data_IF_668006520563
#
_entry.id   IF_668006520563
#
_cell.length_a   1.000
_cell.length_b   1.000
_cell.length_c   1.000
_cell.angle_alpha   90.00
_cell.angle_beta   90.00
_cell.angle_gamma   90.00
#
_symmetry.space_group_name_H-M   'P 1'
#
loop_
_entity.id
_entity.type
_entity.pdbx_description
1 polymer ?
#
# COMPACT_ATOMS: atom_id res chain seq x y z
N UNK A 1 36.44 31.57 -64.47
CA UNK A 1 35.56 30.75 -63.95
C UNK A 1 34.80 29.89 -62.53
N UNK A 2 34.33 29.99 -61.87
CA UNK A 2 34.33 29.69 -60.49
C UNK A 2 34.88 29.00 -59.94
N UNK A 3 35.63 29.53 -58.42
CA UNK A 3 35.11 28.44 -57.52
C UNK A 3 35.20 29.61 -56.05
N UNK A 4 34.21 29.40 -55.41
CA UNK A 4 33.37 28.68 -53.96
C UNK A 4 34.53 28.75 -52.82
N UNK A 5 34.03 30.12 -52.49
CA UNK A 5 34.28 30.41 -50.72
C UNK A 5 33.18 29.16 -50.11
N UNK A 6 33.86 28.82 -49.15
CA UNK A 6 33.68 27.48 -48.42
C UNK A 6 33.23 28.44 -46.83
N UNK A 7 31.87 28.84 -46.86
CA UNK A 7 32.27 29.12 -44.91
C UNK A 7 32.01 28.12 -44.26
N UNK A 8 32.91 27.95 -43.14
CA UNK A 8 32.55 27.03 -42.16
C UNK A 8 32.09 27.01 -41.25
N UNK A 9 30.35 27.17 -40.98
CA UNK A 9 29.74 27.01 -39.95
C UNK A 9 30.58 26.20 -38.41
N UNK A 10 30.91 26.86 -37.64
CA UNK A 10 30.89 25.76 -36.42
C UNK A 10 29.73 25.88 -35.42
N UNK A 11 28.78 24.41 -35.60
CA UNK A 11 28.22 23.79 -34.45
C UNK A 11 29.05 23.80 -33.60
N UNK A 12 29.02 24.77 -32.09
CA UNK A 12 29.07 23.69 -30.55
C UNK A 12 28.26 23.06 -30.46
N UNK A 13 28.28 21.70 -30.57
CA UNK A 13 27.83 20.53 -29.90
C UNK A 13 27.54 20.71 -28.16
N UNK A 14 26.20 21.96 -27.65
CA UNK A 14 26.07 21.71 -26.58
C UNK A 14 25.43 20.64 -26.10
N UNK A 15 26.27 19.63 -25.02
CA UNK A 15 25.47 18.30 -24.72
C UNK A 15 25.51 18.58 -23.60
N UNK A 16 24.07 18.59 -24.04
CA UNK A 16 22.71 18.37 -22.75
C UNK A 16 23.01 17.30 -22.19
N UNK A 17 23.99 17.06 -21.05
CA UNK A 17 23.74 16.30 -20.04
C UNK A 17 23.05 15.69 -19.19
N UNK A 18 21.96 14.98 -19.49
CA UNK A 18 20.99 14.63 -18.97
C UNK A 18 21.21 14.18 -17.37
N UNK A 19 20.73 14.34 -16.75
CA UNK A 19 21.11 14.28 -15.05
C UNK A 19 20.62 12.80 -14.97
N UNK A 20 20.56 11.74 -14.67
CA UNK A 20 20.27 10.63 -14.32
C UNK A 20 20.16 10.65 -13.07
N UNK A 21 19.16 11.05 -12.58
CA UNK A 21 18.38 10.77 -10.92
C UNK A 21 18.60 9.18 -10.40
N UNK A 22 20.17 9.48 -10.12
CA UNK A 22 20.24 8.09 -9.37
C UNK A 22 19.58 8.15 -8.28
N UNK A 23 18.90 6.84 -7.76
CA UNK A 23 17.88 6.35 -7.34
C UNK A 23 18.12 6.17 -5.85
N UNK A 24 18.01 7.36 -5.61
CA UNK A 24 18.50 7.49 -3.42
C UNK A 24 17.51 7.15 -2.89
N UNK A 25 17.86 6.13 -1.92
CA UNK A 25 17.40 5.28 -0.83
C UNK A 25 17.75 6.57 0.50
N UNK A 26 16.91 6.38 1.02
CA UNK A 26 17.44 7.46 2.32
C UNK A 26 16.60 6.97 3.57
N UNK A 27 18.02 6.47 4.38
CA UNK A 27 18.16 6.02 5.73
C UNK A 27 17.14 6.68 6.82
N UNK A 28 17.52 8.04 6.92
CA UNK A 28 16.89 8.81 7.79
C UNK A 28 15.65 9.10 7.87
N UNK A 29 14.62 9.05 9.00
CA UNK A 29 13.40 9.55 9.13
C UNK A 29 13.15 10.31 9.70
N UNK A 30 12.57 11.49 8.16
CA UNK A 30 12.23 13.03 8.42
C UNK A 30 11.28 13.07 9.21
N UNK A 31 11.37 14.64 10.10
CA UNK A 31 10.76 14.73 11.32
C UNK A 31 8.94 14.82 11.07
N UNK A 32 8.61 14.84 9.80
CA UNK A 32 7.17 15.14 9.70
C UNK A 32 6.32 13.93 9.68
N UNK A 33 7.27 12.66 9.39
CA UNK A 33 6.51 11.76 10.04
C UNK A 33 6.03 11.30 11.23
N UNK A 34 4.98 11.00 11.23
CA UNK A 34 4.07 10.54 12.42
C UNK A 34 3.13 9.48 12.44
N UNK A 35 3.35 9.24 13.93
CA UNK A 35 2.27 7.91 13.95
C UNK A 35 0.56 8.28 13.59
N UNK A 36 -0.35 7.69 12.95
CA UNK A 36 -1.43 8.16 12.81
C UNK A 36 -2.11 8.02 14.41
N UNK A 37 -1.93 7.24 15.36
CA UNK A 37 -2.84 7.16 16.16
C UNK A 37 -2.71 8.47 16.61
N UNK A 38 -1.62 9.39 16.98
CA UNK A 38 -1.63 10.51 17.43
C UNK A 38 -2.63 11.76 16.81
N UNK A 39 -2.21 11.92 15.32
CA UNK A 39 -3.36 12.54 15.08
C UNK A 39 -4.79 11.86 14.64
N UNK A 40 -4.92 11.00 14.42
CA UNK A 40 -6.54 10.28 14.26
C UNK A 40 -6.77 9.11 15.54
N UNK A 41 -6.95 9.42 16.16
CA UNK A 41 -7.00 8.22 17.31
C UNK A 41 -7.88 7.45 17.36
N UNK A 42 -9.28 7.38 16.68
CA UNK A 42 -10.76 6.37 16.52
C UNK A 42 -9.72 5.79 15.03
N UNK A 43 -8.52 5.43 14.49
CA UNK A 43 -8.26 4.67 13.83
C UNK A 43 -7.55 3.34 14.55
N UNK A 44 -8.06 2.19 13.86
CA UNK A 44 -7.69 1.34 14.25
C UNK A 44 -6.43 0.78 13.15
N UNK A 45 -5.35 0.33 14.30
CA UNK A 45 -4.34 -0.27 13.34
C UNK A 45 -4.05 -2.00 13.72
N UNK A 46 -3.76 -2.37 12.22
CA UNK A 46 -3.81 -3.99 12.08
C UNK A 46 -2.73 -4.23 11.38
N UNK A 47 -1.35 -3.32 11.41
CA UNK A 47 -0.04 -3.60 11.05
C UNK A 47 -0.09 -5.07 10.39
N UNK A 48 -0.16 -5.71 9.07
CA UNK A 48 -0.17 -6.55 9.18
C UNK A 48 1.21 -7.51 8.33
N UNK A 49 2.52 -6.53 8.07
CA UNK A 49 3.62 -6.68 7.48
C UNK A 49 4.52 -6.67 9.21
N UNK A 50 3.65 -6.53 10.11
CA UNK A 50 4.77 -6.41 11.82
C UNK A 50 4.08 -8.08 12.26
N UNK A 51 3.41 -8.41 11.30
CA UNK A 51 2.65 -9.70 11.79
C UNK A 51 2.77 -11.06 11.37
N UNK A 52 2.48 -11.98 11.47
CA UNK A 52 2.10 -13.64 10.57
C UNK A 52 1.75 -13.49 9.38
N UNK A 53 0.50 -12.73 9.83
CA UNK A 53 -1.21 -13.06 8.88
C UNK A 53 -0.98 -11.62 7.87
N UNK A 54 -0.09 -11.97 6.78
CA UNK A 54 0.32 -11.42 5.59
C UNK A 54 0.68 -12.76 4.37
N UNK A 55 0.82 -12.10 2.65
CA UNK A 55 0.99 -13.32 1.73
C UNK A 55 2.49 -14.38 2.38
N UNK A 56 3.16 -13.57 2.69
CA UNK A 56 4.52 -14.19 3.19
C UNK A 56 4.26 -15.22 4.41
N UNK A 57 3.31 -14.97 5.68
CA UNK A 57 3.51 -16.12 6.69
C UNK A 57 4.04 -15.69 7.57
N UNK A 58 5.03 -14.94 7.80
CA UNK A 58 5.36 -14.46 8.69
C UNK A 58 6.06 -12.53 9.08
N UNK A 59 6.85 -12.04 10.16
CA UNK A 59 7.24 -11.14 10.08
C UNK A 59 7.62 -10.43 8.95
N UNK A 60 7.94 -9.23 8.18
CA UNK A 60 8.38 -8.53 7.39
C UNK A 60 9.85 -7.66 7.63
N UNK A 61 10.70 -8.15 6.87
CA UNK A 61 12.27 -7.65 7.09
C UNK A 61 11.67 -5.77 7.25
N UNK A 62 11.81 -4.92 8.46
CA UNK A 62 11.40 -3.52 8.61
C UNK A 62 10.47 -2.91 9.39
N UNK A 63 10.10 -3.74 9.64
CA UNK A 63 8.28 -3.83 10.47
C UNK A 63 8.99 -4.27 12.13
N UNK A 64 9.46 -3.11 12.68
CA UNK A 64 10.05 -3.65 14.13
C UNK A 64 8.88 -3.28 15.03
N UNK A 65 7.82 -3.00 14.65
CA UNK A 65 6.64 -2.50 16.04
C UNK A 65 5.58 -2.20 14.92
N UNK A 66 4.31 -2.73 15.63
CA UNK A 66 3.12 -2.49 15.03
C UNK A 66 2.46 -1.02 15.12
N UNK A 67 3.09 -0.21 14.54
CA UNK A 67 2.97 1.24 14.27
C UNK A 67 2.97 1.82 12.81
N UNK A 68 1.46 2.76 12.62
CA UNK A 68 1.39 3.24 11.22
C UNK A 68 1.98 4.57 11.17
N UNK A 69 3.16 4.67 10.52
CA UNK A 69 3.93 6.04 10.31
C UNK A 69 3.34 6.38 8.60
N UNK A 70 3.05 7.59 8.90
CA UNK A 70 2.82 8.92 7.26
C UNK A 70 3.68 9.83 7.67
N UNK A 71 3.60 10.38 6.64
CA UNK A 71 4.22 11.85 6.60
C UNK A 71 2.49 12.31 7.13
N UNK A 72 2.93 13.97 7.35
CA UNK A 72 1.69 14.52 8.26
C UNK A 72 0.68 14.51 7.90
N UNK A 73 0.63 15.43 6.13
CA UNK A 73 0.06 15.87 4.95
C UNK A 73 -1.00 14.41 5.37
N UNK A 74 -0.38 13.26 4.85
CA UNK A 74 -0.98 11.75 4.67
C UNK A 74 -1.91 11.60 6.04
N UNK A 75 -1.25 12.01 7.09
CA UNK A 75 -2.22 11.85 8.42
C UNK A 75 -3.17 12.49 8.74
N UNK A 76 -2.92 13.68 8.39
CA UNK A 76 -4.25 14.68 8.39
C UNK A 76 -5.24 14.58 7.47
N UNK A 77 -5.16 13.78 6.14
CA UNK A 77 -6.06 13.74 5.31
C UNK A 77 -7.05 12.12 5.90
N UNK A 78 -6.35 11.21 6.18
CA UNK A 78 -6.40 10.39 6.81
C UNK A 78 -8.03 10.65 8.24
N UNK A 79 -7.25 11.13 8.98
CA UNK A 79 -8.13 11.91 9.98
C UNK A 79 -9.31 12.72 9.78
N UNK A 80 -9.47 13.25 8.19
CA UNK A 80 -10.73 14.15 7.69
C UNK A 80 -11.58 12.80 7.33
N UNK A 81 -11.12 11.97 6.57
CA UNK A 81 -11.75 10.43 6.48
C UNK A 81 -12.60 9.96 8.00
N UNK A 82 -11.20 9.62 8.51
CA UNK A 82 -12.32 9.15 10.11
C UNK A 82 -13.17 9.98 10.82
N UNK A 83 -13.23 10.94 10.34
CA UNK A 83 -13.94 12.79 11.52
C UNK A 83 -15.33 12.36 10.17
N UNK A 84 -15.35 12.10 9.16
CA UNK A 84 -16.16 12.13 8.21
C UNK A 84 -17.21 10.72 8.44
N UNK A 85 -16.46 9.59 8.59
CA UNK A 85 -17.21 8.64 9.39
C UNK A 85 -17.70 8.41 10.36
N UNK A 86 -17.32 8.85 11.36
CA UNK A 86 -17.75 9.21 12.90
C UNK A 86 -19.17 8.84 13.31
N UNK A 87 -19.83 10.06 12.38
CA UNK A 87 -21.52 10.73 12.30
C UNK A 87 -22.15 9.09 12.11
N UNK A 88 -21.56 8.15 11.35
CA UNK A 88 -22.32 6.77 10.93
C UNK A 88 -21.78 5.67 12.10
N UNK A 89 -21.17 5.79 12.58
CA UNK A 89 -20.66 4.71 13.67
C UNK A 89 -20.09 3.95 12.84
N UNK A 90 -18.52 4.68 12.02
CA UNK A 90 -17.70 3.84 10.62
C UNK A 90 -16.58 4.79 12.01
N UNK A 91 -15.16 3.84 11.51
CA UNK A 91 -13.87 4.74 11.34
C UNK A 91 -12.99 3.41 10.16
N UNK A 92 -12.05 4.18 10.12
CA UNK A 92 -11.27 3.37 8.98
C UNK A 92 -10.14 2.55 10.37
N UNK A 93 -9.67 1.06 9.13
CA UNK A 93 -8.65 0.52 9.83
C UNK A 93 -7.75 0.46 8.72
N UNK A 94 -6.38 0.66 9.37
CA UNK A 94 -5.18 0.55 8.39
C UNK A 94 -4.32 -0.82 8.50
N UNK A 95 -3.88 -1.68 7.60
CA UNK A 95 -3.40 -2.29 7.61
C UNK A 95 -1.87 -2.22 7.27
N UNK A 96 -1.29 -1.16 6.37
CA UNK A 96 -0.29 -1.04 5.80
C UNK A 96 0.08 1.11 5.35
N UNK A 97 1.11 1.39 5.96
CA UNK A 97 1.73 2.43 5.97
C UNK A 97 2.98 2.39 5.13
N UNK A 98 3.74 3.37 6.00
CA UNK A 98 5.23 3.53 5.18
C UNK A 98 5.89 2.56 5.48
N UNK A 99 6.26 1.69 4.43
CA UNK A 99 6.68 0.47 4.17
C UNK A 99 8.42 1.00 3.56
N UNK A 100 9.36 0.32 4.70
CA UNK A 100 10.84 0.63 4.49
C UNK A 100 11.09 0.12 3.05
N UNK A 101 11.80 0.21 2.14
CA UNK A 101 12.60 -0.45 0.94
C UNK A 101 12.90 -1.95 1.18
N UNK A 102 13.88 -1.96 2.35
CA UNK A 102 13.91 -3.50 2.95
C UNK A 102 13.12 -4.44 3.52
N UNK A 103 11.85 -4.41 3.24
CA UNK A 103 10.30 -4.84 3.35
C UNK A 103 10.02 -4.87 1.65
N UNK A 104 10.13 -4.30 0.73
CA UNK A 104 9.90 -4.49 -0.79
C UNK A 104 11.10 -5.25 -1.31
N UNK A 105 12.44 -5.51 -0.77
CA UNK A 105 13.41 -6.12 -0.87
C UNK A 105 13.07 -7.47 -0.61
N UNK A 106 12.50 -7.74 0.76
CA UNK A 106 11.82 -9.07 0.97
C UNK A 106 10.94 -9.58 0.54
N UNK A 107 9.85 -8.91 0.23
CA UNK A 107 8.97 -9.05 -1.27
C UNK A 107 9.43 -9.80 -2.37
N UNK A 108 10.59 -9.07 -2.87
CA UNK A 108 11.01 -9.34 -4.14
C UNK A 108 11.89 -10.77 -3.42
N UNK A 109 12.66 -10.90 -2.69
CA UNK A 109 13.36 -12.03 -2.29
C UNK A 109 12.54 -13.30 -2.26
N UNK A 110 11.72 -13.24 -1.40
CA UNK A 110 9.79 -14.28 -1.21
C UNK A 110 9.11 -14.32 -2.63
N UNK A 111 8.91 -13.43 -3.65
CA UNK A 111 8.39 -14.05 -4.91
C UNK A 111 9.64 -15.11 -5.43
N UNK A 112 10.76 -14.80 -5.64
CA UNK A 112 11.97 -15.02 -6.14
C UNK A 112 12.18 -16.91 -6.04
N UNK A 113 11.94 -17.00 -4.33
CA UNK A 113 11.65 -18.65 -3.47
C UNK A 113 10.84 -19.11 -3.97
N UNK A 114 10.73 -20.12 -5.14
CA UNK A 114 9.52 -21.01 -5.33
C UNK A 114 9.24 -21.97 -4.16
N UNK A 115 10.35 -22.13 -3.01
CA UNK A 115 9.58 -23.41 -1.73
C UNK A 115 8.94 -22.54 -0.81
N UNK A 116 8.41 -21.14 -0.71
CA UNK A 116 7.84 -20.23 -0.10
C UNK A 116 6.21 -20.23 -0.98
N UNK A 117 5.30 -21.37 -0.13
CA UNK A 117 4.02 -20.92 -0.76
C UNK A 117 3.66 -21.04 0.19
N UNK A 118 3.18 -21.20 1.82
CA UNK A 118 2.71 -21.46 2.52
C UNK A 118 1.56 -20.79 2.77
N UNK A 119 1.24 -19.63 2.33
CA UNK A 119 0.09 -18.61 2.24
C UNK A 119 -0.58 -18.59 0.93
N UNK A 120 -0.15 -19.50 0.04
CA UNK A 120 -0.85 -19.63 -1.84
C UNK A 120 -2.35 -19.59 -1.64
N UNK A 121 -2.64 -20.51 -0.72
CA UNK A 121 -4.36 -20.90 -0.71
C UNK A 121 -4.80 -19.56 -0.28
N UNK A 122 -4.24 -18.89 0.53
CA UNK A 122 -5.23 -17.41 1.40
C UNK A 122 -4.89 -16.36 0.23
N UNK A 123 -3.58 -16.01 0.10
CA UNK A 123 -3.51 -14.60 -0.32
C UNK A 123 -3.27 -14.91 -2.09
N UNK A 124 -3.05 -15.59 -2.72
CA UNK A 124 -2.69 -15.85 -3.88
C UNK A 124 -3.18 -17.38 -4.73
N UNK A 125 -4.53 -17.62 -4.48
CA UNK A 125 -4.84 -19.04 -4.94
C UNK A 125 -4.45 -19.22 -6.66
N UNK A 126 -4.93 -18.23 -7.26
CA UNK A 126 -5.22 -18.11 -8.73
C UNK A 126 -3.81 -17.72 -9.59
N UNK A 127 -2.99 -17.19 -9.26
CA UNK A 127 -1.64 -16.39 -9.45
C UNK A 127 -0.74 -17.13 -9.16
N UNK A 128 0.69 -17.31 -10.14
CA UNK A 128 1.70 -17.92 -10.14
C UNK A 128 2.52 -17.21 -9.45
N UNK A 129 3.02 -17.28 -8.80
CA UNK A 129 3.90 -16.43 -7.48
C UNK A 129 4.89 -15.31 -8.19
N UNK A 130 5.61 -15.78 -9.21
CA UNK A 130 6.49 -15.11 -10.47
C UNK A 130 6.14 -14.22 -11.21
N UNK A 131 4.30 -13.90 -11.16
CA UNK A 131 3.35 -13.54 -12.33
C UNK A 131 2.82 -12.04 -10.58
N UNK A 132 3.21 -12.09 -9.87
CA UNK A 132 3.13 -11.25 -8.98
C UNK A 132 3.27 -9.68 -9.46
N UNK A 133 4.11 -9.69 -9.81
CA UNK A 133 5.15 -8.27 -10.37
C UNK A 133 4.62 -8.21 -11.41
N UNK A 134 4.40 -8.90 -12.56
CA UNK A 134 3.69 -8.68 -14.10
C UNK A 134 2.82 -8.20 -13.92
N UNK A 135 2.03 -8.58 -13.05
CA UNK A 135 0.30 -8.34 -12.78
C UNK A 135 -0.04 -7.27 -11.94
N UNK A 136 0.95 -6.96 -11.36
CA UNK A 136 0.81 -5.41 -10.59
C UNK A 136 0.77 -5.15 -9.34
N UNK A 137 0.40 -6.68 -8.52
CA UNK A 137 0.39 -6.94 -7.21
C UNK A 137 1.17 -6.39 -6.24
N UNK A 138 2.56 -6.24 -6.71
CA UNK A 138 3.97 -6.26 -5.99
C UNK A 138 4.98 -5.38 -6.99
N UNK A 139 5.35 -4.44 -6.16
CA UNK A 139 5.91 -3.22 -7.25
C UNK A 139 7.70 -3.42 -6.09
N UNK A 140 8.53 -3.25 -7.12
CA UNK A 140 10.07 -3.20 -7.09
C UNK A 140 10.71 -2.21 -6.19
N UNK A 141 9.72 -0.71 -6.37
CA UNK A 141 9.13 0.28 -5.64
C UNK A 141 8.07 1.05 -5.69
N UNK A 142 7.75 0.79 -4.31
CA UNK A 142 6.39 0.97 -3.69
C UNK A 142 6.19 2.26 -3.41
N UNK A 143 5.11 3.21 -3.88
CA UNK A 143 4.48 4.35 -3.02
C UNK A 143 4.75 4.38 -1.54
N UNK A 144 4.23 3.49 -0.72
CA UNK A 144 4.48 3.35 0.60
C UNK A 144 6.10 3.69 1.00
N UNK A 145 7.08 3.45 0.19
CA UNK A 145 7.96 3.76 0.95
C UNK A 145 8.61 5.25 0.80
N UNK A 146 7.46 6.00 0.33
CA UNK A 146 7.70 7.71 0.07
C UNK A 146 6.80 8.15 1.40
N UNK A 147 6.42 6.84 1.68
CA UNK A 147 5.46 7.74 3.76
C UNK A 147 3.67 7.98 3.19
N UNK A 148 3.54 8.24 2.10
CA UNK A 148 2.17 9.04 2.16
C UNK A 148 1.12 8.13 1.33
N UNK A 149 1.57 6.81 0.96
CA UNK A 149 0.61 5.65 1.01
C UNK A 149 0.26 4.81 1.95
N UNK A 150 -0.99 3.95 1.60
CA UNK A 150 -1.04 3.55 3.05
C UNK A 150 -2.68 2.18 2.57
N UNK A 151 -2.67 1.36 3.13
CA UNK A 151 -3.56 0.41 2.84
C UNK A 151 -4.82 0.21 4.07
N UNK A 152 -5.49 0.29 3.75
CA UNK A 152 -6.81 0.45 4.55
C UNK A 152 -8.27 0.30 4.46
N UNK A 153 -9.19 -0.07 5.48
CA UNK A 153 -10.37 -0.44 5.17
C UNK A 153 -11.58 0.54 5.85
N UNK A 154 -12.62 0.49 6.14
CA UNK A 154 -13.72 0.59 6.76
C UNK A 154 -14.22 -0.48 7.55
N UNK A 155 -14.38 0.31 9.11
CA UNK A 155 -14.76 -0.77 9.77
C UNK A 155 -16.19 -0.51 10.94
N UNK A 156 -16.63 -0.85 11.72
CA UNK A 156 -17.81 -0.29 13.05
C UNK A 156 -16.92 0.61 13.89
N UNK A 157 -17.18 1.80 14.36
CA UNK A 157 -16.54 2.22 15.55
C UNK A 157 -15.63 1.74 16.57
N UNK A 158 -17.04 1.16 17.01
CA UNK A 158 -16.68 0.32 18.38
C UNK A 158 -16.55 -1.13 18.41
N UNK A 159 -15.93 -1.49 16.51
CA UNK A 159 -15.50 -3.31 16.91
C UNK A 159 -14.04 -2.91 17.21
N UNK A 160 -13.93 -4.41 17.37
CA UNK A 160 -12.58 -5.23 17.87
C UNK A 160 -11.50 -5.07 16.94
N UNK A 161 -10.46 -5.56 16.40
CA UNK A 161 -9.60 -6.14 15.61
C UNK A 161 -9.86 -7.78 16.18
N UNK A 162 -9.99 -8.84 15.56
CA UNK A 162 -9.97 -9.96 15.55
C UNK A 162 -8.07 -10.66 15.78
N UNK A 163 -8.66 -11.27 16.41
CA UNK A 163 -7.10 -12.09 16.86
C UNK A 163 -6.81 -12.98 15.80
N UNK A 164 -5.89 -12.81 14.98
CA UNK A 164 -5.47 -14.31 14.74
C UNK A 164 -4.79 -14.83 14.76
N UNK A 165 -5.37 -16.21 14.36
CA UNK A 165 -5.09 -17.79 14.36
C UNK A 165 -4.67 -18.60 13.49
N UNK A 166 -3.13 -18.49 13.82
CA UNK A 166 -2.34 -19.56 12.46
C UNK A 166 -2.88 -21.05 12.84
N UNK A 167 -3.14 -21.53 13.60
CA UNK A 167 -4.22 -22.78 13.37
C UNK A 167 -5.59 -23.24 12.57
N UNK A 168 -6.28 -21.51 12.53
CA UNK A 168 -7.10 -21.64 11.49
C UNK A 168 -6.60 -22.48 10.01
N UNK A 169 -7.87 -22.99 9.04
CA UNK A 169 -7.11 -23.24 7.97
C UNK A 169 -7.25 -22.34 7.22
N UNK A 170 -6.14 -21.99 6.28
CA UNK A 170 -6.41 -20.42 5.15
C UNK A 170 -7.22 -21.23 4.39
N UNK A 171 -7.55 -19.94 3.83
CA UNK A 171 -9.21 -19.42 3.38
C UNK A 171 -9.33 -18.99 2.19
N UNK A 172 -9.25 -19.47 0.97
CA UNK A 172 -9.22 -18.72 0.19
C UNK A 172 -9.78 -16.68 0.13
N UNK A 173 -9.05 -16.23 -0.21
CA UNK A 173 -9.25 -14.24 0.05
C UNK A 173 -10.86 -14.01 -0.79
N UNK A 174 -10.75 -14.90 -2.00
CA UNK A 174 -12.04 -14.60 -2.50
C UNK A 174 -13.58 -15.40 -2.38
N UNK A 175 -13.06 -15.99 -0.85
CA UNK A 175 -14.15 -17.11 -0.68
C UNK A 175 -15.16 -15.73 0.50
N UNK A 176 -16.40 -16.03 0.81
CA UNK A 176 -17.01 -15.29 1.25
C UNK A 176 -16.55 -14.83 3.27
N UNK A 177 -17.25 -13.47 2.94
CA UNK A 177 -16.46 -12.87 4.80
C UNK A 177 -16.55 -13.68 5.53
N UNK A 178 -17.91 -14.49 5.57
CA UNK A 178 -17.91 -15.92 6.98
C UNK A 178 -16.89 -16.82 6.64
N UNK A 179 -16.23 -17.03 5.60
CA UNK A 179 -15.61 -18.08 5.89
C UNK A 179 -14.26 -18.25 6.01
N UNK A 180 -13.57 -16.85 5.43
CA UNK A 180 -12.38 -16.24 5.55
C UNK A 180 -11.88 -15.74 6.80
N UNK A 181 -10.35 -16.22 7.11
CA UNK A 181 -10.17 -15.14 8.80
C UNK A 181 -10.79 -14.17 9.13
N UNK A 182 -11.05 -14.15 10.27
CA UNK A 182 -12.24 -12.72 10.69
C UNK A 182 -10.85 -11.47 10.28
N UNK A 183 -12.07 -10.69 10.28
CA UNK A 183 -11.29 -8.81 9.82
C UNK A 183 -11.87 -7.51 10.25
N UNK A 184 -12.77 -8.00 10.74
CA UNK A 184 -13.89 -6.84 11.32
C UNK A 184 -14.44 -5.56 10.39
N UNK A 185 -13.69 -5.77 9.18
CA UNK A 185 -14.23 -4.72 8.26
C UNK A 185 -15.58 -5.02 7.59
N UNK A 186 -16.27 -3.77 7.27
CA UNK A 186 -17.13 -4.08 5.93
C UNK A 186 -17.11 -5.26 4.98
N UNK A 187 -17.86 -5.64 4.35
CA UNK A 187 -17.52 -6.65 3.40
C UNK A 187 -16.92 -5.84 1.61
N UNK A 188 -15.91 -5.99 1.66
CA UNK A 188 -15.65 -5.78 0.32
C UNK A 188 -15.40 -6.75 -0.93
N UNK A 189 -15.56 -7.77 -0.43
CA UNK A 189 -15.79 -8.77 -1.59
C UNK A 189 -14.45 -9.59 -1.33
N UNK A 190 -12.99 -9.05 -1.06
CA UNK A 190 -12.32 -10.04 -0.67
C UNK A 190 -11.51 -9.83 0.60
N UNK A 191 -10.53 -10.63 0.80
CA UNK A 191 -9.42 -10.13 1.77
C UNK A 191 -8.87 -8.81 1.25
N UNK A 192 -7.91 -8.21 2.65
CA UNK A 192 -6.91 -7.54 2.59
C UNK A 192 -5.28 -8.67 1.74
N UNK A 193 -4.82 -7.86 1.05
CA UNK A 193 -3.62 -8.80 0.06
C UNK A 193 -4.24 -9.75 -0.57
N UNK A 194 -5.40 -9.83 -1.26
CA UNK A 194 -6.03 -10.79 -2.50
C UNK A 194 -5.18 -10.68 -3.60
N UNK A 195 -4.21 -11.17 -4.11
CA UNK A 195 -3.85 -11.01 -5.39
C UNK A 195 -4.68 -11.29 -6.37
N UNK A 196 -5.88 -10.89 -6.69
CA UNK A 196 -7.19 -11.69 -7.33
C UNK A 196 -7.53 -10.39 -8.37
N UNK A 197 -7.54 -10.56 -9.85
CA UNK A 197 -8.77 -9.22 -10.48
C UNK A 197 -9.82 -8.86 -9.47
N UNK A 198 -10.42 -10.04 -8.57
CA UNK A 198 -11.35 -9.51 -7.83
C UNK A 198 -11.39 -8.61 -6.77
N UNK A 199 -10.23 -8.20 -6.55
CA UNK A 199 -9.70 -7.00 -6.06
C UNK A 199 -9.35 -5.95 -6.36
N UNK A 200 -9.65 -6.22 -7.90
CA UNK A 200 -10.08 -4.64 -8.63
C UNK A 200 -11.17 -3.64 -8.72
N UNK A 201 -10.88 -2.63 -7.86
CA UNK A 201 -12.05 -1.80 -7.22
C UNK A 201 -13.11 -1.42 -8.21
N UNK A 202 -13.01 -1.72 -9.13
CA UNK A 202 -14.21 -1.33 -9.92
C UNK A 202 -14.69 -2.95 -11.01
N UNK A 203 -14.35 -3.99 -9.80
CA UNK A 203 -14.82 -5.02 -10.53
C UNK A 203 -16.46 -5.29 -10.37
N UNK A 204 -16.84 -5.42 -11.75
CA UNK A 204 -18.56 -5.84 -11.75
C UNK A 204 -19.22 -6.85 -11.08
N UNK A 205 -18.73 -8.09 -10.77
CA UNK A 205 -18.92 -9.24 -10.62
C UNK A 205 -19.39 -9.37 -8.84
N UNK A 206 -19.08 -8.21 -8.18
CA UNK A 206 -19.09 -8.25 -6.42
C UNK A 206 -20.34 -7.85 -6.50
N UNK A 207 -21.06 -8.45 -5.39
CA UNK A 207 -22.48 -7.54 -4.82
C UNK A 207 -22.53 -6.56 -4.99
N UNK A 208 -24.18 -6.30 -5.09
CA UNK A 208 -24.40 -4.59 -4.70
C UNK A 208 -23.71 -3.82 -3.58
N UNK A 209 -23.76 -4.50 -2.31
CA UNK A 209 -23.35 -4.00 -1.04
C UNK A 209 -22.10 -3.93 -1.24
N UNK A 210 -21.21 -5.04 -1.52
CA UNK A 210 -19.52 -4.91 -1.88
C UNK A 210 -19.01 -3.84 -2.62
N UNK A 211 -19.82 -3.39 -3.64
CA UNK A 211 -19.12 -2.14 -5.07
C UNK A 211 -19.59 -0.63 -3.71
N UNK A 212 -20.77 -0.67 -3.20
CA UNK A 212 -21.37 -0.08 -2.78
C UNK A 212 -20.00 0.58 -1.25
N UNK A 213 -19.72 -0.77 -0.46
CA UNK A 213 -18.41 -0.31 0.34
C UNK A 213 -17.30 0.27 -0.68
N UNK A 214 -17.10 -0.23 -1.66
CA UNK A 214 -15.46 0.29 -2.32
C UNK A 214 -15.65 1.49 -2.86
N UNK A 215 -16.83 2.00 -3.12
CA UNK A 215 -17.60 3.15 -4.03
C UNK A 215 -17.32 3.97 -2.94
N UNK A 216 -17.82 3.70 -1.59
CA UNK A 216 -17.81 4.93 -0.31
C UNK A 216 -16.44 4.80 0.19
N UNK A 217 -15.51 3.86 0.02
CA UNK A 217 -14.21 4.48 0.68
C UNK A 217 -13.65 4.97 -0.15
N UNK A 218 -13.13 4.86 -1.79
CA UNK A 218 -12.65 5.38 -2.99
C UNK A 218 -13.36 6.69 -2.49
N UNK A 219 -14.46 7.10 -2.59
CA UNK A 219 -15.37 8.24 -2.83
C UNK A 219 -14.55 9.13 -1.60
N UNK A 220 -14.58 8.63 -0.21
CA UNK A 220 -14.15 9.80 0.50
C UNK A 220 -12.43 9.74 0.57
N UNK A 221 -11.76 8.60 0.31
CA UNK A 221 -10.27 9.00 -0.25
C UNK A 221 -10.05 9.94 -0.96
N UNK A 222 -10.73 9.92 -2.18
CA UNK A 222 -10.84 10.96 -3.27
C UNK A 222 -11.13 12.28 -3.12
N UNK A 223 -11.63 12.41 -2.20
CA UNK A 223 -12.20 14.16 -1.35
C UNK A 223 -11.17 14.65 -0.60
N UNK A 224 -10.68 13.28 -0.07
CA UNK A 224 -9.12 14.03 1.40
C UNK A 224 -7.92 14.17 0.19
N UNK A 225 -8.02 13.85 -0.69
CA UNK A 225 -6.65 14.41 -2.09
C UNK A 225 -6.22 12.71 -2.57
N UNK A 226 -6.63 11.68 -1.83
CA UNK A 226 -6.04 10.32 -2.24
C UNK A 226 -6.51 9.91 -3.52
N UNK A 227 -5.27 9.17 -4.22
CA UNK A 227 -5.93 8.46 -5.66
C UNK A 227 -5.44 6.65 -5.48
N UNK A 228 -6.50 6.09 -5.91
CA UNK A 228 -6.70 4.94 -5.14
C UNK A 228 -5.57 4.13 -6.65
N UNK A 229 -5.10 2.87 -6.32
CA UNK A 229 -4.38 2.07 -7.27
C UNK A 229 -5.51 1.25 -7.88
N UNK A 230 -6.13 0.61 -9.03
CA UNK A 230 -6.52 -0.15 -9.96
C UNK A 230 -6.83 -0.97 -9.98
N UNK A 231 -5.84 -1.95 -9.46
CA UNK A 231 -5.69 -3.40 -8.89
C UNK A 231 -6.21 -3.52 -7.80
N UNK A 232 -6.35 -2.57 -6.53
CA UNK A 232 -6.33 -3.07 -5.26
C UNK A 232 -7.56 -1.97 -4.70
N UNK A 233 -7.97 -2.73 -3.97
CA UNK A 233 -9.52 -2.07 -2.97
C UNK A 233 -9.16 -1.04 -2.03
N UNK A 234 -8.12 -1.56 -1.30
CA UNK A 234 -7.86 -1.26 -0.11
C UNK A 234 -6.34 -0.23 -0.53
N UNK A 235 -6.04 0.17 -1.15
CA UNK A 235 -4.53 1.23 -1.63
C UNK A 235 -4.95 2.10 -1.84
N UNK A 236 -4.45 2.95 -1.42
CA UNK A 236 -4.11 4.50 -1.77
C UNK A 236 -2.58 5.65 -1.63
N UNK A 237 -2.82 6.31 -2.96
CA UNK A 237 -1.48 7.22 -2.09
C UNK A 237 -1.94 8.58 -2.06
N UNK A 238 -1.57 9.52 -1.18
CA UNK A 238 -1.70 10.99 -1.28
C UNK A 238 -1.21 11.09 -2.78
N UNK A 239 -2.38 12.17 -3.51
CA UNK A 239 -2.02 13.38 -4.82
C UNK A 239 -0.58 13.83 -4.51
N UNK A 240 -0.40 14.99 -3.50
CA UNK A 240 0.04 16.00 -3.54
C UNK A 240 1.04 15.66 -2.35
N UNK A 241 1.78 14.69 -2.17
CA UNK A 241 2.94 13.73 -1.68
C UNK A 241 4.00 14.89 -1.31
N UNK A 242 4.58 14.51 0.09
CA UNK A 242 5.62 15.36 0.19
C UNK A 242 6.80 15.26 -0.66
N UNK A 243 7.22 13.56 -0.60
CA UNK A 243 8.74 13.30 -1.21
C UNK A 243 8.17 12.21 -2.65
N UNK A 244 7.63 12.62 -3.46
CA UNK A 244 7.43 11.72 -4.89
C UNK A 244 8.56 10.80 -5.25
N UNK A 245 9.83 11.58 -5.09
CA UNK A 245 11.31 11.16 -5.41
C UNK A 245 11.72 10.70 -4.68
N UNK A 246 11.44 10.26 -3.05
CA UNK A 246 12.50 10.18 -1.87
C UNK A 246 11.79 8.50 -1.73
N UNK A 247 12.47 7.56 -1.72
CA UNK A 247 11.90 6.25 -0.95
C UNK A 247 13.03 5.92 0.11
N UNK A 248 12.27 5.98 0.79
CA UNK A 248 12.98 5.92 2.59
C UNK A 248 13.26 4.19 3.17
N UNK A 249 14.23 3.67 4.07
CA UNK A 249 14.06 2.77 4.15
C UNK A 249 15.10 2.90 5.70
N UNK A 250 14.34 3.48 6.37
CA UNK A 250 14.69 3.64 8.10
C UNK A 250 13.35 2.31 8.68
N UNK A 251 13.59 1.69 9.25
CA UNK A 251 12.64 1.02 10.43
C UNK A 251 11.58 1.40 10.63
N UNK A 252 10.18 0.55 10.58
CA UNK A 252 9.15 0.88 11.32
C UNK A 252 9.07 0.61 12.90
N UNK A 253 9.41 1.39 13.64
CA UNK A 253 9.20 1.46 14.79
C UNK A 253 8.81 2.94 15.67
N UNK A 254 8.39 2.60 16.85
CA UNK A 254 7.88 3.87 18.01
C UNK A 254 9.31 4.77 17.74
N UNK A 255 9.00 6.35 18.20
CA UNK A 255 9.80 6.90 18.03
C UNK A 255 9.75 7.54 19.46
N UNK A 256 11.13 6.51 20.12
CA UNK A 256 11.64 7.02 21.59
C UNK A 256 10.56 8.44 22.29
#
# INVERSE_FOLDING_TARGET
MVKCVSSFLLFSLLSVQAMSAENHIDLHQPKDFVDITTVAPDVQVDMRYFSSHNFIGRPIKGYNAPVCLLTRPAANAVKQVADRLRPFGLTLKIYDCYRPQSAVNDFIAWAKDPSQNQMKNEFYPQVEKNRLFEEGYLAARSGHSRGSTLDLTIVPLDSKIPIYDPGRPLVNCTASAAQRSPDNSLDFGTGFDCFSPLSHPDNVILTAQQRANRLLLQTLMRDAGFTPLDTEWWHFSLTHEPYPNTWFDFPVKQRP
#
